data_IF_341204644634
#
_entry.id   IF_341204644634
#
_cell.length_a   1.000
_cell.length_b   1.000
_cell.length_c   1.000
_cell.angle_alpha   90.00
_cell.angle_beta   90.00
_cell.angle_gamma   90.00
#
_symmetry.space_group_name_H-M   'P 1'
#
loop_
_entity.id
_entity.type
_entity.pdbx_description
1 polymer ?
#
# COMPACT_ATOMS: atom_id res chain seq x y z
N UNK A 1 -8.41 0.21 -28.93
CA UNK A 1 -8.60 0.94 -27.48
C UNK A 1 -7.31 0.87 -26.69
N UNK A 2 -7.26 2.24 -26.77
CA UNK A 2 -5.67 2.53 -26.10
C UNK A 2 -6.18 2.02 -24.53
N UNK A 3 -5.75 1.06 -23.93
CA UNK A 3 -5.93 1.19 -22.33
C UNK A 3 -5.04 2.53 -21.67
N UNK A 4 -5.34 3.19 -21.18
CA UNK A 4 -4.14 3.86 -20.59
C UNK A 4 -4.48 3.65 -19.27
N UNK A 5 -3.32 2.81 -19.22
CA UNK A 5 -2.56 2.31 -17.63
C UNK A 5 -3.07 3.38 -16.64
N UNK A 6 -3.67 3.35 -15.66
CA UNK A 6 -4.41 4.06 -15.04
C UNK A 6 -2.83 4.09 -13.51
N UNK A 7 -2.10 5.38 -13.95
CA UNK A 7 -0.74 5.54 -12.81
C UNK A 7 -1.65 5.52 -11.07
N UNK A 8 -2.58 5.73 -11.04
CA UNK A 8 -3.11 5.86 -9.69
C UNK A 8 -3.22 4.07 -8.77
N UNK A 9 -3.06 3.29 -10.12
CA UNK A 9 -2.75 1.73 -9.59
C UNK A 9 -1.60 1.80 -8.36
N UNK A 10 -0.68 2.12 -8.85
CA UNK A 10 1.03 1.99 -8.36
C UNK A 10 0.56 3.05 -6.58
N UNK A 11 0.69 2.00 -5.18
CA UNK A 11 1.04 2.20 -4.17
C UNK A 11 1.94 3.24 -4.16
N UNK A 12 2.22 3.99 -2.61
CA UNK A 12 2.94 4.93 -2.23
C UNK A 12 4.58 3.61 -1.94
N UNK A 13 5.62 3.63 -1.93
CA UNK A 13 6.60 2.89 -1.55
C UNK A 13 6.96 3.08 -0.04
N UNK A 14 6.56 2.32 0.83
CA UNK A 14 6.54 2.57 2.19
C UNK A 14 8.20 1.85 2.46
N UNK A 15 8.62 1.02 1.67
CA UNK A 15 9.48 0.54 2.23
C UNK A 15 11.11 1.15 3.38
N UNK A 16 11.07 2.41 2.98
CA UNK A 16 11.94 3.52 3.64
C UNK A 16 11.53 4.19 4.75
N UNK A 17 9.76 4.07 5.11
CA UNK A 17 9.10 4.98 6.01
C UNK A 17 9.74 4.09 7.09
N UNK A 18 9.67 5.51 8.36
CA UNK A 18 9.98 4.16 9.65
C UNK A 18 8.53 4.11 10.39
N UNK A 19 8.29 3.10 10.88
CA UNK A 19 6.84 2.10 11.65
C UNK A 19 6.33 3.41 12.41
N UNK A 20 6.52 4.36 12.74
CA UNK A 20 5.65 5.49 13.47
C UNK A 20 5.03 6.26 12.33
N UNK A 21 5.22 5.93 11.44
CA UNK A 21 5.32 7.13 10.20
C UNK A 21 3.87 6.17 9.05
N UNK A 22 4.63 5.21 8.89
CA UNK A 22 4.16 4.19 8.67
C UNK A 22 2.64 4.13 9.30
N UNK A 23 2.33 3.95 10.44
CA UNK A 23 1.32 3.67 11.27
C UNK A 23 0.35 5.05 11.07
N UNK A 24 1.08 6.16 11.55
CA UNK A 24 0.40 7.39 11.10
C UNK A 24 -0.30 7.38 9.79
N UNK A 25 0.48 6.94 8.70
CA UNK A 25 -0.37 7.00 7.42
C UNK A 25 -1.62 6.29 7.20
N UNK A 26 -1.11 4.72 7.91
CA UNK A 26 -2.41 4.39 7.61
C UNK A 26 -3.57 4.42 8.65
N UNK A 27 -3.31 4.95 9.49
CA UNK A 27 -4.32 5.67 10.40
C UNK A 27 -5.34 7.02 10.20
N UNK A 28 -4.38 7.31 9.37
CA UNK A 28 -4.83 8.92 7.89
C UNK A 28 -5.79 8.69 7.19
N UNK A 29 -5.36 7.60 6.55
CA UNK A 29 -6.12 6.94 5.55
C UNK A 29 -7.25 6.35 5.81
N UNK A 30 -7.62 5.73 6.86
CA UNK A 30 -8.98 5.33 7.76
C UNK A 30 -9.40 6.03 7.79
N UNK A 31 -11.17 5.70 7.41
CA UNK A 31 -11.82 6.91 7.39
C UNK A 31 -12.56 6.64 8.73
N UNK A 32 -13.52 7.50 9.93
CA UNK A 32 -13.42 7.31 10.97
C UNK A 32 -14.99 6.55 11.09
N UNK A 33 -15.01 5.48 9.79
CA UNK A 33 -15.84 4.74 10.25
C UNK A 33 -15.41 3.10 10.96
N UNK A 34 -14.02 3.12 11.04
CA UNK A 34 -13.99 1.88 11.64
C UNK A 34 -13.49 2.52 13.54
N UNK A 35 -13.46 1.83 14.23
CA UNK A 35 -12.83 1.59 16.18
C UNK A 35 -11.05 1.87 15.82
N UNK A 36 -11.10 3.39 15.92
CA UNK A 36 -9.54 3.94 15.97
C UNK A 36 -8.83 3.09 17.29
N UNK A 37 -9.12 3.01 18.22
CA UNK A 37 -8.62 2.00 19.27
C UNK A 37 -8.14 0.90 19.04
N UNK A 38 -9.25 0.23 18.49
CA UNK A 38 -8.71 -1.55 18.24
C UNK A 38 -7.53 -1.11 16.59
N UNK A 39 -7.47 -0.28 15.98
CA UNK A 39 -6.72 -0.49 15.05
C UNK A 39 -5.14 0.07 15.06
N UNK A 40 -5.41 1.07 16.11
CA UNK A 40 -3.97 1.31 16.68
C UNK A 40 -3.33 0.40 17.81
N UNK A 41 -4.46 -0.85 18.77
CA UNK A 41 -3.79 -1.81 18.85
C UNK A 41 -3.22 -2.95 18.19
N UNK A 42 -4.14 -2.98 17.26
CA UNK A 42 -3.56 -4.03 15.63
C UNK A 42 -2.50 -3.10 15.30
N UNK A 43 -1.86 -2.39 14.66
CA UNK A 43 -1.09 -1.87 14.38
C UNK A 43 0.01 -1.43 15.52
N UNK A 44 -0.13 -1.34 16.28
CA UNK A 44 1.38 -1.85 17.32
C UNK A 44 1.72 -3.20 17.11
N UNK A 45 1.40 -4.24 16.93
CA UNK A 45 1.72 -5.79 16.51
C UNK A 45 2.53 -5.39 15.60
N UNK A 46 3.79 -4.91 15.68
CA UNK A 46 4.85 -5.12 14.84
C UNK A 46 4.43 -5.98 13.57
N UNK A 47 4.77 -7.52 14.20
CA UNK A 47 4.27 -8.71 12.59
C UNK A 47 3.45 -7.98 12.06
N UNK A 48 1.96 -7.60 12.24
CA UNK A 48 1.19 -7.08 11.57
C UNK A 48 1.68 -5.61 10.45
N UNK A 49 2.31 -4.85 11.03
CA UNK A 49 3.06 -3.86 10.31
C UNK A 49 3.98 -4.13 9.22
N UNK A 50 4.54 -5.33 9.29
CA UNK A 50 5.39 -5.66 8.46
C UNK A 50 4.44 -6.60 7.42
N UNK A 51 3.85 -7.13 7.48
CA UNK A 51 2.96 -7.64 7.08
C UNK A 51 2.16 -7.04 6.28
N UNK A 52 1.13 -5.61 6.74
CA UNK A 52 0.90 -4.95 5.46
C UNK A 52 1.63 -4.19 4.44
N UNK A 53 3.03 -3.69 5.16
CA UNK A 53 4.13 -3.19 4.32
C UNK A 53 4.50 -4.03 2.79
N UNK A 54 4.84 -5.36 3.62
CA UNK A 54 5.31 -6.65 2.43
C UNK A 54 3.83 -6.94 1.70
N UNK A 55 2.66 -7.18 1.90
CA UNK A 55 1.25 -6.95 0.83
C UNK A 55 1.38 -5.35 0.09
N UNK A 56 1.61 -4.16 0.50
CA UNK A 56 1.71 -3.55 -0.35
C UNK A 56 3.04 -3.39 -1.24
N UNK A 57 4.21 -3.80 -1.13
CA UNK A 57 4.79 -3.72 -2.21
C UNK A 57 5.00 -5.22 -3.09
N UNK A 58 4.35 -5.83 -2.35
CA UNK A 58 3.42 -7.13 -3.26
C UNK A 58 2.51 -6.69 -4.61
N UNK A 59 1.67 -6.04 -4.00
CA UNK A 59 0.36 -5.47 -5.14
C UNK A 59 1.51 -4.61 -6.17
N UNK A 60 2.24 -3.69 -5.55
CA UNK A 60 3.02 -2.57 -6.34
C UNK A 60 4.20 -3.58 -7.38
N UNK A 61 4.45 -4.78 -6.91
CA UNK A 61 5.45 -5.34 -7.83
C UNK A 61 4.58 -6.08 -9.00
N UNK A 62 3.43 -6.58 -8.32
CA UNK A 62 2.05 -6.84 -9.37
C UNK A 62 1.63 -5.77 -10.34
N UNK A 63 1.16 -4.49 -10.04
CA UNK A 63 0.75 -3.97 -10.61
C UNK A 63 1.83 -3.35 -11.75
N UNK A 64 3.28 -2.88 -11.14
CA UNK A 64 4.60 -3.00 -12.27
C UNK A 64 4.67 -3.83 -13.54
N UNK A 65 4.37 -5.11 -12.99
CA UNK A 65 4.90 -5.89 -14.09
C UNK A 65 3.89 -5.86 -15.41
N UNK A 66 2.35 -5.60 -14.67
CA UNK A 66 1.26 -5.71 -15.73
C UNK A 66 1.64 -4.00 -16.55
N UNK A 67 2.01 -3.25 -15.99
CA UNK A 67 2.29 -1.77 -16.72
C UNK A 67 3.52 -2.39 -17.63
N UNK A 68 4.69 -2.97 -17.30
CA UNK A 68 5.98 -3.44 -18.50
C UNK A 68 5.75 -4.01 -19.30
N UNK A 69 4.13 -5.10 -19.29
CA UNK A 69 3.82 -5.84 -20.44
C UNK A 69 2.85 -5.23 -20.95
N UNK A 70 2.07 -4.12 -20.84
CA UNK A 70 1.16 -3.23 -21.63
C UNK A 70 2.10 -2.48 -22.52
N UNK A 71 3.10 -1.64 -21.87
CA UNK A 71 4.19 -1.17 -22.50
C UNK A 71 4.81 -1.81 -23.52
N UNK A 72 5.28 -3.33 -23.55
CA UNK A 72 5.71 -4.22 -24.02
C UNK A 72 5.39 -4.26 -25.65
N UNK A 73 4.12 -4.43 -25.19
CA UNK A 73 3.23 -4.94 -26.45
C UNK A 73 2.26 -3.99 -27.27
N UNK A 74 3.16 -2.72 -27.07
CA UNK A 74 2.86 -1.68 -28.02
C UNK A 74 4.13 -1.79 -28.51
#
# INVERSE_FOLDING_TARGET
MAFSSDPTLVLPDYSKLSDSKFTQMLLTSMSSTINQDALIELLNQREILLFIRELTQLVNKFNYSQFQHEQWSY
#
